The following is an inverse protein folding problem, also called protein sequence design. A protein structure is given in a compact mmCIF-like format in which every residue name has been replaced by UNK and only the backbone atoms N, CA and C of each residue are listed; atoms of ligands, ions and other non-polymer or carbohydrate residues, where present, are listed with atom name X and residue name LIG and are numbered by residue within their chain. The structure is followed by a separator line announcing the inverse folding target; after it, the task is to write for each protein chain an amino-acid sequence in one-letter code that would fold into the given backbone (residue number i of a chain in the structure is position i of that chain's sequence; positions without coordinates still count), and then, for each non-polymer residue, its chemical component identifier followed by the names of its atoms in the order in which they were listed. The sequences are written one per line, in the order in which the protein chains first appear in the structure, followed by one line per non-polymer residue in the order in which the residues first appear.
data_IF_239821011654
#
_entry.id   IF_239821011654
#
_cell.length_a   1.000
_cell.length_b   1.000
_cell.length_c   1.000
_cell.angle_alpha   90.00
_cell.angle_beta   90.00
_cell.angle_gamma   90.00
#
_symmetry.space_group_name_H-M   'P 1'
#
loop_
_entity.id
_entity.type
_entity.pdbx_description
1 polymer ?
#
# COMPACT_ATOMS: atom_id res chain seq x y z
N UNK A 1 -3.06 -14.91 -16.69
CA UNK A 1 -3.47 -13.10 -15.96
C UNK A 1 -4.63 -12.60 -16.60
N UNK A 2 -5.17 -12.07 -15.56
CA UNK A 2 -6.91 -11.46 -16.50
C UNK A 2 -6.48 -10.11 -16.84
N UNK A 3 -7.28 -9.37 -17.37
CA UNK A 3 -7.07 -8.09 -17.61
C UNK A 3 -8.41 -7.35 -17.30
N UNK A 4 -8.34 -6.07 -16.78
CA UNK A 4 -9.43 -5.27 -16.30
C UNK A 4 -9.05 -3.75 -16.86
N UNK A 5 -10.50 -3.08 -17.39
CA UNK A 5 -10.28 -1.53 -16.90
C UNK A 5 -10.08 -0.79 -15.90
N UNK A 6 -9.31 0.61 -15.65
CA UNK A 6 -9.05 0.84 -14.61
C UNK A 6 -10.16 1.55 -14.91
N UNK A 7 -11.86 1.48 -14.66
CA UNK A 7 -12.60 2.91 -14.40
C UNK A 7 -12.46 3.68 -15.44
N UNK A 8 -12.55 4.87 -15.12
CA UNK A 8 -13.13 6.25 -16.26
C UNK A 8 -11.71 6.37 -16.85
N UNK A 9 -10.47 5.59 -16.36
CA UNK A 9 -9.25 6.08 -17.32
C UNK A 9 -9.39 5.16 -18.43
N UNK A 10 -9.90 3.95 -18.91
CA UNK A 10 -9.12 3.30 -19.92
C UNK A 10 -8.44 2.88 -19.82
N UNK A 11 -7.38 2.46 -19.04
CA UNK A 11 -6.05 1.60 -18.26
C UNK A 11 -6.55 0.47 -18.41
N UNK A 12 -5.76 -0.59 -19.40
CA UNK A 12 -6.39 -2.05 -19.38
C UNK A 12 -5.04 -2.86 -18.19
N UNK A 13 -5.38 -3.01 -17.10
CA UNK A 13 -4.60 -3.57 -16.30
C UNK A 13 -4.98 -4.76 -15.67
N UNK A 14 -3.17 -5.54 -15.28
CA UNK A 14 -3.67 -6.93 -14.90
C UNK A 14 -4.21 -7.21 -13.70
N UNK A 15 -4.85 -7.84 -13.22
CA UNK A 15 -5.76 -8.22 -11.89
C UNK A 15 -4.74 -8.41 -10.86
N UNK A 16 -3.51 -8.65 -10.78
CA UNK A 16 -2.57 -8.42 -9.97
C UNK A 16 -1.86 -7.22 -10.57
N UNK A 17 -1.52 -6.52 -9.79
CA UNK A 17 -0.05 -5.44 -9.87
C UNK A 17 0.51 -5.39 -8.83
N UNK A 18 1.57 -4.87 -8.43
CA UNK A 18 3.13 -4.60 -7.69
C UNK A 18 2.91 -3.60 -6.89
N UNK A 19 2.68 -3.83 -5.33
CA UNK A 19 2.82 -2.63 -4.60
C UNK A 19 4.44 -2.35 -4.09
N UNK A 20 5.17 -1.49 -4.39
CA UNK A 20 6.20 -0.90 -4.56
C UNK A 20 7.44 -0.51 -3.31
N UNK A 21 6.86 -1.17 -1.83
CA UNK A 21 7.04 -0.75 -0.78
C UNK A 21 7.99 -1.41 -0.58
N UNK A 22 8.20 -3.21 -0.61
CA UNK A 22 8.84 -3.99 -0.26
C UNK A 22 10.51 -3.63 -1.25
N UNK A 23 10.31 -2.82 -2.60
CA UNK A 23 11.71 -2.24 -3.24
C UNK A 23 13.08 -1.45 -2.04
N UNK A 24 12.46 -1.60 -0.99
CA UNK A 24 13.16 -0.68 0.05
C UNK A 24 14.15 -1.61 1.06
N UNK A 25 13.73 -3.06 0.82
CA UNK A 25 14.19 -4.24 1.07
C UNK A 25 15.53 -4.82 0.31
N UNK A 26 15.49 -5.03 -1.09
CA UNK A 26 16.29 -5.27 -1.88
C UNK A 26 16.79 -3.98 -2.83
N UNK A 27 17.75 -4.54 -3.62
CA UNK A 27 18.86 -3.43 -4.04
C UNK A 27 18.27 -3.66 -5.90
N UNK A 28 19.20 -2.66 -6.36
CA UNK A 28 18.44 -2.15 -7.56
C UNK A 28 18.61 -3.71 -8.97
N UNK A 29 19.64 -4.46 -9.00
CA UNK A 29 19.40 -5.65 -9.37
C UNK A 29 18.78 -6.44 -8.92
N UNK A 30 17.89 -7.13 -8.31
CA UNK A 30 17.19 -7.48 -7.74
C UNK A 30 15.63 -6.75 -7.83
N UNK A 31 15.82 -5.61 -7.97
CA UNK A 31 14.29 -4.83 -8.75
C UNK A 31 14.48 -5.21 -10.36
N UNK A 32 15.74 -4.85 -10.88
CA UNK A 32 15.41 -5.03 -12.01
C UNK A 32 14.66 -6.77 -12.63
N UNK A 33 15.90 -7.77 -11.80
CA UNK A 33 14.86 -9.00 -11.64
C UNK A 33 13.53 -9.09 -11.96
N UNK A 34 13.18 -8.63 -10.70
CA UNK A 34 11.70 -8.80 -10.32
C UNK A 34 10.80 -7.91 -11.35
N UNK A 35 11.46 -6.82 -11.57
CA UNK A 35 10.57 -6.11 -13.07
C UNK A 35 10.18 -7.29 -14.41
N UNK A 36 11.42 -7.43 -14.68
CA UNK A 36 11.61 -8.52 -16.11
C UNK A 36 10.63 -9.71 -15.76
N UNK A 37 10.59 -10.59 -14.53
CA UNK A 37 9.86 -11.24 -13.94
C UNK A 37 8.13 -11.59 -13.58
N UNK A 38 8.28 -10.09 -13.45
CA UNK A 38 6.34 -9.26 -13.60
C UNK A 38 5.69 -9.54 -15.42
N UNK A 39 6.93 -8.54 -16.12
CA UNK A 39 6.41 -8.93 -17.38
C UNK A 39 6.31 -10.03 -17.94
N UNK A 40 7.07 -11.17 -17.75
CA UNK A 40 7.19 -11.94 -18.40
C UNK A 40 5.77 -12.94 -18.05
N UNK A 41 5.33 -12.59 -16.59
CA UNK A 41 4.02 -13.35 -16.24
C UNK A 41 2.60 -12.36 -16.68
N UNK A 42 3.12 -11.81 -17.64
CA UNK A 42 2.03 -10.41 -17.59
C UNK A 42 1.16 -9.55 -16.92
N UNK A 43 1.92 -9.28 -15.53
CA UNK A 43 1.56 -8.49 -14.83
C UNK A 43 2.45 -6.95 -15.33
N UNK A 44 1.50 -5.69 -15.31
CA UNK A 44 1.57 -4.45 -15.96
C UNK A 44 1.03 -3.63 -15.21
N UNK A 45 0.93 -3.84 -13.93
CA UNK A 45 0.55 -2.54 -12.89
C UNK A 45 1.29 -2.27 -11.94
N UNK A 46 2.10 -0.67 -11.55
CA UNK A 46 2.99 -0.69 -10.41
C UNK A 46 2.79 0.57 -10.36
N UNK A 47 2.44 0.20 -8.37
CA UNK A 47 2.25 1.00 -7.49
C UNK A 47 3.23 1.77 -7.00
N UNK A 48 3.99 2.40 -6.87
CA UNK A 48 5.09 3.46 -6.05
C UNK A 48 4.75 4.70 -5.48
N UNK A 49 5.66 5.21 -4.38
CA UNK A 49 5.73 6.73 -4.01
C UNK A 49 7.02 7.37 -3.54
N UNK A 50 6.49 8.89 -3.87
CA UNK A 50 7.73 9.56 -3.04
C UNK A 50 8.35 9.60 -2.20
N UNK A 51 7.40 9.14 -0.94
CA UNK A 51 7.72 8.76 0.46
C UNK A 51 8.25 7.06 0.38
N UNK A 52 8.65 6.55 -0.67
CA UNK A 52 8.96 5.08 -0.21
C UNK A 52 10.67 5.23 -0.86
N UNK A 53 11.22 6.08 0.29
CA UNK A 53 12.65 5.93 -0.02
C UNK A 53 13.44 6.00 -1.40
N UNK A 54 13.50 4.58 -1.65
CA UNK A 54 14.71 3.97 -2.80
C UNK A 54 13.70 3.67 -3.66
N UNK A 55 12.29 3.78 -3.81
CA UNK A 55 11.45 2.66 -4.23
C UNK A 55 11.20 3.09 -5.71
N UNK A 56 11.39 4.51 -6.30
CA UNK A 56 11.04 5.26 -7.33
C UNK A 56 12.71 5.09 -8.18
N UNK A 57 13.82 5.44 -7.21
CA UNK A 57 15.05 4.89 -7.89
C UNK A 57 15.00 3.90 -8.75
N UNK A 58 14.96 2.67 -8.01
CA UNK A 58 14.71 1.51 -8.24
C UNK A 58 14.22 0.76 -9.06
N UNK A 59 13.12 1.12 -9.04
CA UNK A 59 11.87 0.92 -10.11
C UNK A 59 12.66 1.75 -11.72
N UNK A 60 13.16 2.64 -11.32
CA UNK A 60 13.64 3.58 -12.55
C UNK A 60 14.60 2.85 -13.16
N UNK A 61 15.12 2.35 -12.22
CA UNK A 61 17.13 1.45 -13.00
C UNK A 61 15.82 -0.02 -13.84
N UNK A 62 15.19 -0.92 -12.64
CA UNK A 62 14.40 -1.92 -13.10
C UNK A 62 13.48 -2.16 -14.27
N UNK A 63 13.30 -0.52 -14.81
CA UNK A 63 12.05 -0.43 -15.72
C UNK A 63 13.38 -0.27 -17.20
N UNK A 64 14.07 0.23 -16.96
CA UNK A 64 15.00 0.49 -18.30
C UNK A 64 14.64 -0.45 -19.22
N UNK A 65 14.37 0.14 -20.92
CA UNK A 65 14.27 -0.69 -22.13
C UNK A 65 12.35 -1.97 -21.53
N UNK A 66 12.07 -1.29 -20.67
CA UNK A 66 10.86 -2.27 -20.48
C UNK A 66 9.54 -1.10 -20.21
N UNK A 67 10.11 -0.06 -19.83
CA UNK A 67 9.23 1.13 -19.15
C UNK A 67 7.44 0.91 -19.97
N UNK A 68 7.52 0.70 -21.22
CA UNK A 68 6.28 0.85 -21.89
C UNK A 68 5.07 0.02 -21.82
N UNK A 69 5.82 -1.38 -21.32
CA UNK A 69 4.53 -2.56 -20.83
C UNK A 69 4.13 -2.27 -19.75
N UNK A 70 4.22 -0.94 -18.98
CA UNK A 70 3.57 -0.97 -17.41
C UNK A 70 2.87 0.14 -17.36
N UNK A 71 1.76 -0.02 -16.84
CA UNK A 71 1.08 0.90 -16.08
C UNK A 71 1.62 1.61 -14.86
N UNK A 72 2.26 2.70 -14.92
CA UNK A 72 3.33 2.91 -13.58
C UNK A 72 2.59 3.92 -12.66
N UNK A 73 1.88 3.97 -11.20
CA UNK A 73 1.52 4.53 -10.54
C UNK A 73 1.92 5.21 -9.53
N UNK A 74 2.63 6.53 -9.48
CA UNK A 74 3.14 7.06 -8.10
C UNK A 74 2.05 8.06 -7.29
N UNK A 75 2.76 8.53 -6.34
CA UNK A 75 1.90 9.61 -5.46
C UNK A 75 2.73 10.51 -4.12
N UNK A 76 2.24 11.65 -4.10
CA UNK A 76 3.16 12.46 -3.36
C UNK A 76 2.26 12.81 -1.75
N UNK A 77 2.67 13.39 -0.90
CA UNK A 77 1.68 13.71 0.28
C UNK A 77 1.44 15.12 0.24
N UNK A 78 2.49 16.14 -1.07
CA UNK A 78 2.31 17.41 -1.34
C UNK A 78 0.71 17.26 -1.54
N UNK A 79 0.75 19.23 -0.88
CA UNK A 79 -0.75 19.80 -0.62
C UNK A 79 -1.03 20.92 -1.63
N UNK A 80 0.43 21.63 -2.02
CA UNK A 80 0.29 22.53 -2.38
C UNK A 80 0.80 22.00 -4.08
N UNK A 81 0.24 23.61 -4.79
CA UNK A 81 0.45 23.62 -6.70
C UNK A 81 2.22 22.89 -6.36
N UNK A 82 3.33 24.18 -5.72
CA UNK A 82 4.48 24.45 -5.79
C UNK A 82 5.29 23.38 -5.58
N UNK A 83 4.86 22.38 -4.70
CA UNK A 83 5.94 21.27 -3.92
C UNK A 83 4.80 20.10 -4.38
N UNK A 84 3.75 20.07 -5.28
CA UNK A 84 3.53 19.15 -6.16
C UNK A 84 4.16 18.78 -7.17
N UNK A 85 4.03 20.03 -7.33
CA UNK A 85 4.91 20.35 -9.31
C UNK A 85 6.49 19.98 -8.88
N UNK A 86 6.65 20.14 -8.12
CA UNK A 86 8.18 19.95 -7.37
C UNK A 86 8.48 18.67 -7.54
N UNK A 87 7.61 17.68 -7.15
CA UNK A 87 7.59 16.35 -6.33
C UNK A 87 7.48 15.28 -7.71
N UNK A 88 6.24 16.03 -8.61
CA UNK A 88 6.22 15.71 -9.48
C UNK A 88 7.71 15.04 -10.72
N UNK A 89 8.22 16.70 -10.53
CA UNK A 89 9.68 16.54 -11.44
C UNK A 89 10.43 15.09 -11.15
N UNK A 90 10.74 15.44 -9.33
CA UNK A 90 11.92 14.39 -8.88
C UNK A 90 10.89 13.07 -9.33
N UNK A 91 9.80 12.52 -9.34
CA UNK A 91 9.39 11.01 -9.64
C UNK A 91 9.56 10.62 -10.83
N UNK A 92 9.64 11.71 -12.12
CA UNK A 92 9.95 11.38 -13.77
C UNK A 92 11.38 11.26 -12.91
N UNK A 93 12.08 11.95 -12.86
CA UNK A 93 13.06 12.15 -12.84
C UNK A 93 14.16 10.86 -12.30
N UNK A 94 13.76 10.35 -10.95
CA UNK A 94 13.91 8.94 -10.16
C UNK A 94 13.44 7.95 -11.48
N UNK A 95 12.29 7.77 -11.63
CA UNK A 95 11.48 6.74 -12.64
C UNK A 95 11.94 6.84 -13.70
N UNK A 96 13.34 7.38 -14.18
CA UNK A 96 13.47 7.03 -15.42
C UNK A 96 12.52 7.54 -16.79
N UNK A 97 11.47 8.25 -16.67
CA UNK A 97 11.00 8.22 -17.03
C UNK A 97 10.08 10.00 -17.75
N UNK A 98 9.83 10.59 -18.78
CA UNK A 98 9.19 11.71 -19.53
C UNK A 98 7.10 11.36 -18.78
N UNK A 99 7.18 10.18 -18.63
CA UNK A 99 5.67 9.87 -18.38
C UNK A 99 5.10 9.18 -17.15
N UNK A 100 4.29 9.52 -16.19
CA UNK A 100 3.27 8.58 -15.41
C UNK A 100 2.34 8.35 -15.74
N UNK A 101 1.82 6.82 -15.70
CA UNK A 101 0.39 6.77 -16.02
C UNK A 101 -0.85 7.15 -15.23
N UNK A 102 -0.70 7.07 -13.77
CA UNK A 102 -1.66 7.74 -12.73
C UNK A 102 -0.50 8.26 -11.34
N UNK A 103 -1.24 9.45 -11.48
CA UNK A 103 -0.58 10.54 -10.30
C UNK A 103 -1.70 10.47 -9.23
N UNK A 104 -1.38 9.87 -7.94
CA UNK A 104 -2.51 10.11 -6.87
C UNK A 104 -1.90 11.16 -5.68
N UNK A 105 -2.75 11.82 -5.21
CA UNK A 105 -2.94 12.50 -3.89
C UNK A 105 -2.68 11.32 -2.56
N UNK A 106 -1.51 10.99 -2.15
CA UNK A 106 -1.42 10.21 -1.07
C UNK A 106 -2.11 10.89 0.46
N UNK A 107 -2.82 10.35 0.57
CA UNK A 107 -3.66 9.87 2.41
C UNK A 107 -3.67 11.43 2.57
N UNK A 108 -4.72 12.18 1.85
CA UNK A 108 -5.41 13.43 2.34
C UNK A 108 -6.33 13.06 2.93
N UNK A 109 -6.23 13.65 4.42
CA UNK A 109 -7.72 13.64 5.38
C UNK A 109 -8.40 14.63 4.79
N UNK A 110 -9.64 14.56 5.58
CA UNK A 110 -11.22 15.52 5.21
C UNK A 110 -10.70 16.92 4.98
N UNK A 111 -9.45 17.20 6.23
CA UNK A 111 -9.11 18.59 6.60
C UNK A 111 -8.34 19.02 5.38
N UNK A 112 -7.48 18.27 4.86
CA UNK A 112 -6.60 18.45 3.97
C UNK A 112 -7.25 18.68 2.46
N UNK A 113 -7.97 18.03 2.03
CA UNK A 113 -8.86 18.16 1.13
C UNK A 113 -9.50 19.42 0.04
N UNK A 114 -9.83 20.28 0.90
CA UNK A 114 -10.01 21.79 0.73
C UNK A 114 -9.01 22.49 0.30
N UNK A 115 -7.50 22.17 1.08
CA UNK A 115 -6.44 22.51 0.60
C UNK A 115 -6.45 22.19 -0.74
N UNK A 116 -6.38 20.43 -1.39
CA UNK A 116 -5.97 20.23 -2.41
C UNK A 116 -6.86 21.41 -3.45
N UNK A 117 -7.85 20.74 -3.22
CA UNK A 117 -8.28 21.73 -4.26
C UNK A 117 -9.05 23.08 -4.46
N UNK A 118 -8.50 24.23 -3.38
CA UNK A 118 -8.19 25.60 -3.98
C UNK A 118 -7.34 25.71 -4.30
N UNK A 119 -6.89 27.20 -4.92
CA UNK A 119 -6.39 27.98 -5.86
C UNK A 119 -5.04 27.74 -4.99
N UNK A 120 -4.02 27.34 -5.69
CA UNK A 120 -2.64 26.98 -5.51
C UNK A 120 -2.73 25.66 -4.49
N UNK A 121 -3.48 25.23 -4.68
CA UNK A 121 -3.67 23.83 -3.93
C UNK A 121 -3.15 22.38 -5.15
N UNK A 122 -2.76 21.14 -4.53
CA UNK A 122 -1.98 20.64 -5.15
C UNK A 122 -2.40 19.97 -6.72
N UNK A 123 -4.04 19.82 -7.02
CA UNK A 123 -4.75 19.65 -8.05
C UNK A 123 -4.20 20.92 -8.79
N UNK A 124 -4.38 21.82 -9.09
CA UNK A 124 -3.82 22.39 -9.86
C UNK A 124 -2.60 21.76 -11.03
N UNK A 125 -1.66 21.47 -10.24
CA UNK A 125 0.04 21.22 -10.30
C UNK A 125 -0.49 19.41 -11.05
N UNK A 126 -1.42 18.58 -10.48
CA UNK A 126 -1.62 17.64 -11.24
C UNK A 126 -2.35 17.67 -12.48
N UNK A 127 -3.19 18.92 -12.71
CA UNK A 127 -4.52 19.61 -13.66
C UNK A 127 -3.43 20.19 -14.78
N UNK A 128 -2.16 20.70 -14.55
CA UNK A 128 -1.08 21.28 -15.42
C UNK A 128 0.18 19.88 -16.12
N UNK A 129 0.23 19.41 -14.75
CA UNK A 129 1.08 17.89 -15.44
C UNK A 129 0.07 17.10 -16.58
N UNK A 130 -0.87 16.91 -15.85
CA UNK A 130 -1.99 16.58 -17.07
C UNK A 130 -2.08 16.81 -18.64
N UNK A 131 -2.30 18.43 -18.78
CA UNK A 131 -2.35 19.35 -19.77
C UNK A 131 -0.59 19.02 -20.62
N UNK A 132 0.21 19.15 -19.69
CA UNK A 132 1.60 19.04 -20.16
C UNK A 132 2.13 17.68 -20.78
N UNK A 133 1.03 16.67 -21.00
CA UNK A 133 1.78 14.92 -20.71
C UNK A 133 2.54 14.26 -20.37
N UNK A 134 2.78 15.03 -18.73
CA UNK A 134 3.71 14.58 -18.28
C UNK A 134 2.92 13.69 -16.89
N UNK A 135 1.59 13.39 -16.58
CA UNK A 135 1.03 12.44 -16.39
C UNK A 135 -0.29 12.06 -17.11
N UNK A 136 -0.97 11.18 -17.15
CA UNK A 136 -2.08 10.38 -17.50
C UNK A 136 -3.25 10.85 -16.40
N UNK A 137 -3.45 10.21 -15.64
CA UNK A 137 -4.29 10.01 -14.87
C UNK A 137 -4.24 10.39 -13.59
N UNK A 138 -5.43 11.21 -13.00
CA UNK A 138 -5.28 11.82 -11.37
C UNK A 138 -6.20 10.63 -10.48
N UNK A 139 -5.50 10.02 -9.36
CA UNK A 139 -5.98 9.48 -7.98
C UNK A 139 -6.17 10.25 -7.07
N UNK A 140 -6.83 9.26 -6.23
CA UNK A 140 -6.29 9.65 -4.30
C UNK A 140 -6.26 7.94 -3.90
N UNK A 141 -5.26 7.99 -2.80
CA UNK A 141 -5.43 6.87 -1.85
C UNK A 141 -5.77 7.29 -0.40
N UNK A 142 -6.60 6.56 -0.09
CA UNK A 142 -7.04 7.06 1.46
C UNK A 142 -7.03 6.27 2.51
N UNK A 143 -6.80 6.06 3.53
CA UNK A 143 -7.05 5.12 4.95
C UNK A 143 -7.95 5.82 6.25
N UNK A 144 -9.21 6.78 5.51
CA UNK A 144 -10.28 6.28 6.55
C UNK A 144 -11.42 6.35 5.49
N UNK A 145 -12.84 5.71 5.97
CA UNK A 145 -14.03 5.51 5.41
C UNK A 145 -14.28 7.29 5.17
N UNK A 146 -13.89 8.28 5.86
CA UNK A 146 -14.60 9.58 5.57
C UNK A 146 -14.10 9.89 4.11
N UNK A 147 -12.66 9.76 4.24
CA UNK A 147 -11.96 10.37 2.92
C UNK A 147 -12.15 9.62 1.69
N UNK A 148 -12.61 7.68 2.10
CA UNK A 148 -13.06 7.91 0.74
C UNK A 148 -14.32 8.00 0.18
N UNK A 149 -15.17 8.15 1.50
CA UNK A 149 -16.57 8.88 1.07
C UNK A 149 -16.32 10.31 0.03
N UNK A 150 -15.81 11.47 0.83
CA UNK A 150 -15.09 12.35 0.01
C UNK A 150 -15.04 12.22 -1.05
N UNK A 151 -14.06 11.24 -1.55
CA UNK A 151 -13.02 11.17 -2.81
C UNK A 151 -14.23 10.34 -3.75
N UNK A 152 -15.07 9.84 -3.63
CA UNK A 152 -16.24 9.31 -4.76
C UNK A 152 -17.08 11.09 -5.05
N UNK A 153 -16.97 11.96 -3.89
CA UNK A 153 -17.84 12.74 -4.82
C UNK A 153 -16.87 14.11 -5.55
N UNK A 154 -16.07 13.99 -5.72
CA UNK A 154 -15.08 14.50 -6.50
C UNK A 154 -14.52 14.30 -7.95
N UNK A 155 -15.51 15.40 -9.06
CA UNK A 155 -15.30 14.89 -10.18
C UNK A 155 -14.06 14.12 -10.53
N UNK A 156 -12.74 15.11 -10.52
CA UNK A 156 -11.39 15.18 -10.92
C UNK A 156 -10.91 13.61 -10.39
N UNK A 157 -11.25 12.76 -9.43
CA UNK A 157 -11.16 11.56 -9.07
C UNK A 157 -11.37 10.52 -9.89
N UNK A 158 -9.85 9.94 -10.45
CA UNK A 158 -10.49 8.60 -11.47
C UNK A 158 -9.98 7.32 -10.93
N UNK A 159 -9.50 6.64 -9.58
CA UNK A 159 -9.09 6.05 -8.91
C UNK A 159 -9.14 6.18 -7.39
N UNK A 160 -9.37 4.94 -6.82
CA UNK A 160 -9.31 5.34 -5.47
C UNK A 160 -8.88 4.05 -5.21
N UNK A 161 -7.51 4.16 -4.39
CA UNK A 161 -6.77 3.01 -3.58
C UNK A 161 -6.78 3.16 -2.29
N UNK A 162 -7.59 2.08 -1.70
CA UNK A 162 -8.16 1.97 0.00
C UNK A 162 -7.26 0.47 0.12
N UNK A 163 -7.15 0.20 2.04
CA UNK A 163 -6.83 -0.27 2.23
C UNK A 163 -8.20 -1.97 2.46
N UNK A 164 -7.97 -3.02 1.84
CA UNK A 164 -9.45 -4.22 1.88
C UNK A 164 -8.53 -5.33 1.55
N UNK A 165 -8.67 -6.03 2.98
CA UNK A 165 -8.57 -7.49 3.25
C UNK A 165 -9.57 -7.91 4.23
N UNK A 166 -8.92 -9.64 4.67
CA UNK A 166 -9.50 -9.98 5.45
C UNK A 166 -10.22 -9.62 6.76
N UNK A 167 -9.23 -8.59 7.44
CA UNK A 167 -9.82 -7.63 8.88
C UNK A 167 -10.33 -6.64 8.34
N UNK A 168 -9.75 -5.98 7.06
CA UNK A 168 -10.18 -4.63 6.88
C UNK A 168 -11.30 -4.47 5.73
N UNK A 169 -12.54 -5.25 5.94
CA UNK A 169 -13.51 -5.45 4.91
C UNK A 169 -14.95 -4.24 4.66
N UNK A 170 -14.71 -3.38 5.74
CA UNK A 170 -15.46 -2.17 6.32
C UNK A 170 -16.01 -1.47 4.48
N UNK A 171 -15.40 -1.32 3.44
CA UNK A 171 -15.33 -0.28 2.45
C UNK A 171 -16.11 -0.89 1.60
N UNK A 172 -16.79 -2.77 1.90
CA UNK A 172 -17.63 -3.26 0.51
C UNK A 172 -18.41 -2.71 0.07
N UNK A 173 -19.08 -1.57 0.52
CA UNK A 173 -20.51 -0.65 0.09
C UNK A 173 -19.24 0.44 -0.65
N UNK A 174 -18.17 0.74 0.20
CA UNK A 174 -17.80 1.99 -0.96
C UNK A 174 -16.94 2.05 -2.34
N UNK A 175 -16.36 0.34 -2.42
CA UNK A 175 -16.06 -0.34 -3.42
C UNK A 175 -16.87 -0.16 -4.14
N UNK A 176 -18.35 -0.58 -4.02
CA UNK A 176 -19.18 -1.29 -4.80
C UNK A 176 -19.65 0.17 -5.59
N UNK A 177 -19.70 1.18 -4.38
CA UNK A 177 -20.03 2.40 -5.49
C UNK A 177 -18.64 3.47 -5.91
N UNK A 178 -17.85 2.67 -6.23
CA UNK A 178 -16.59 3.36 -6.74
C UNK A 178 -17.44 2.31 -8.49
N UNK A 179 -17.29 1.29 -8.45
CA UNK A 179 -17.94 0.13 -9.45
C UNK A 179 -19.28 1.30 -10.53
N UNK A 180 -20.24 1.61 -9.56
CA UNK A 180 -21.38 2.59 -9.94
C UNK A 180 -20.70 3.69 -10.75
N UNK A 181 -19.65 3.89 -9.81
CA UNK A 181 -19.32 5.91 -10.52
C UNK A 181 -18.11 5.73 -12.00
N UNK A 182 -18.06 4.31 -12.19
CA UNK A 182 -16.39 4.00 -12.77
C UNK A 182 -15.58 4.84 -12.51
N UNK A 183 -15.28 4.37 -11.33
CA UNK A 183 -13.85 4.39 -10.80
C UNK A 183 -13.09 3.67 -10.19
N UNK A 184 -11.68 3.77 -10.94
CA UNK A 184 -11.27 2.41 -10.33
C UNK A 184 -10.65 2.43 -9.23
N UNK A 185 -10.92 1.03 -8.39
CA UNK A 185 -10.90 0.85 -7.00
C UNK A 185 -9.20 -0.02 -7.24
N UNK A 186 -8.21 0.14 -6.17
CA UNK A 186 -7.45 -0.42 -6.50
C UNK A 186 -7.04 -0.54 -4.51
N UNK A 187 -6.97 -2.09 -4.49
CA UNK A 187 -7.01 -2.45 -3.23
C UNK A 187 -5.66 -2.86 -2.12
N UNK A 188 -5.50 -1.69 -1.71
CA UNK A 188 -3.48 -2.03 -1.15
C UNK A 188 -3.87 -2.83 0.04
N UNK A 189 -2.58 -3.34 0.64
CA UNK A 189 -2.49 -3.86 2.07
C UNK A 189 -3.44 -5.17 2.17
N UNK A 190 -3.37 -6.21 0.91
CA UNK A 190 -4.03 -7.33 0.84
C UNK A 190 -4.14 -8.11 1.91
N UNK A 191 -2.48 -7.98 2.39
CA UNK A 191 -1.80 -8.50 3.30
C UNK A 191 -1.69 -8.00 4.56
N UNK A 192 -2.58 -7.25 4.91
CA UNK A 192 -2.83 -6.55 6.35
C UNK A 192 -1.04 -6.13 6.63
N UNK A 193 -0.53 -5.24 5.67
CA UNK A 193 0.98 -5.42 5.91
C UNK A 193 1.53 -5.84 6.40
N UNK A 194 1.48 -7.45 6.22
CA UNK A 194 2.10 -8.58 6.62
C UNK A 194 1.80 -9.41 8.22
N UNK A 195 0.51 -8.68 7.99
CA UNK A 195 -0.26 -9.43 9.58
C UNK A 195 -0.66 -10.78 9.35
N UNK A 196 -1.12 -10.95 7.62
CA UNK A 196 -2.07 -12.14 7.77
C UNK A 196 -0.36 -13.04 6.54
N UNK A 197 -0.22 -14.04 7.42
CA UNK A 197 1.07 -14.91 6.23
C UNK A 197 0.33 -15.74 5.66
N UNK A 198 -0.71 -16.38 5.45
CA UNK A 198 -1.31 -16.72 4.52
C UNK A 198 -1.90 -16.02 2.98
N UNK A 199 -1.09 -15.52 2.41
CA UNK A 199 -0.84 -14.92 1.51
C UNK A 199 -1.67 -15.39 0.49
N UNK A 200 -2.35 -16.79 -0.15
CA UNK A 200 -3.07 -17.26 -0.61
C UNK A 200 -4.68 -17.25 -0.58
N UNK A 201 -4.82 -17.07 0.61
CA UNK A 201 -5.87 -17.10 1.47
C UNK A 201 -6.20 -15.64 1.06
N UNK A 202 -5.46 -14.78 1.87
CA UNK A 202 -5.56 -13.25 1.97
C UNK A 202 -6.21 -12.66 0.21
N UNK A 203 -5.47 -13.44 -0.46
CA UNK A 203 -5.53 -12.65 -1.99
C UNK A 203 -6.79 -13.12 -2.38
N UNK A 204 -7.15 -14.42 -2.60
CA UNK A 204 -8.35 -15.00 -2.80
C UNK A 204 -9.66 -14.12 -2.26
N UNK A 205 -9.76 -13.80 -1.05
CA UNK A 205 -10.20 -12.93 -0.51
C UNK A 205 -10.75 -11.43 -0.89
N UNK A 206 -9.86 -10.82 -1.32
CA UNK A 206 -9.66 -9.44 -1.90
C UNK A 206 -10.04 -10.33 -3.51
N UNK A 207 -9.89 -10.78 -4.07
CA UNK A 207 -10.22 -11.31 -5.82
C UNK A 207 -11.53 -11.73 -5.75
N UNK A 208 -12.29 -12.42 -4.96
CA UNK A 208 -13.65 -13.14 -4.49
C UNK A 208 -14.63 -11.74 -4.67
N UNK A 209 -14.19 -10.29 -4.53
CA UNK A 209 -14.83 -9.20 -4.50
C UNK A 209 -14.91 -8.24 -6.29
N UNK A 210 -15.81 -9.08 -6.88
CA UNK A 210 -15.94 -8.38 -8.56
C UNK A 210 -15.65 -6.61 -8.78
N UNK A 211 -15.83 -6.00 -7.91
CA UNK A 211 -15.43 -4.35 -7.57
C UNK A 211 -14.37 -4.05 -7.14
N UNK A 212 -13.32 -5.16 -6.75
CA UNK A 212 -12.23 -4.25 -7.02
C UNK A 212 -11.34 -4.83 -8.36
N UNK A 213 -10.28 -3.57 -8.58
CA UNK A 213 -9.87 -3.56 -10.15
C UNK A 213 -8.82 -4.16 -9.80
N UNK A 214 -8.08 -4.06 -8.81
CA UNK A 214 -6.57 -4.56 -8.90
C UNK A 214 -6.24 -4.73 -7.33
N UNK A 215 -5.28 -5.61 -7.24
CA UNK A 215 -4.78 -6.11 -5.69
C UNK A 215 -3.18 -6.29 -6.12
N UNK A 216 -2.63 -4.87 -4.87
CA UNK A 216 -1.30 -4.67 -5.22
C UNK A 216 -0.55 -5.75 -3.98
N UNK A 217 -0.19 -6.78 -4.04
CA UNK A 217 0.65 -7.48 -2.81
C UNK A 217 2.04 -6.81 -3.07
N UNK A 218 2.78 -6.68 -1.87
CA UNK A 218 4.04 -6.26 -1.96
C UNK A 218 4.59 -7.57 -1.95
N UNK A 219 5.66 -7.87 -2.99
CA UNK A 219 6.75 -8.70 -3.02
C UNK A 219 8.02 -8.18 -3.13
N UNK A 220 9.29 -8.87 -2.80
CA UNK A 220 10.58 -9.07 -2.49
C UNK A 220 11.60 -9.89 -3.49
N UNK A 221 10.54 -11.35 -3.51
CA UNK A 221 11.89 -12.43 -4.39
C UNK A 221 10.22 -13.26 -5.47
N UNK A 222 10.72 -14.10 -5.91
CA UNK A 222 10.54 -14.76 -6.79
C UNK A 222 9.28 -15.74 -6.49
N UNK A 223 9.61 -16.09 -4.83
CA UNK A 223 8.28 -17.13 -4.89
C UNK A 223 7.50 -16.78 -4.31
N UNK A 224 7.50 -15.45 -3.57
CA UNK A 224 6.32 -14.16 -3.22
C UNK A 224 5.51 -14.13 -4.61
N UNK A 225 6.24 -13.91 -5.18
CA UNK A 225 5.75 -13.72 -6.66
C UNK A 225 4.67 -14.82 -7.45
N UNK A 226 5.18 -15.90 -7.06
CA UNK A 226 4.94 -17.12 -7.77
C UNK A 226 3.63 -17.56 -7.15
N UNK A 227 3.98 -16.73 -5.60
CA UNK A 227 2.40 -17.61 -4.60
C UNK A 227 1.48 -16.54 -5.03
N UNK A 228 1.74 -15.13 -5.25
CA UNK A 228 0.69 -14.18 -5.67
C UNK A 228 0.02 -15.07 -6.82
N UNK A 229 0.76 -15.03 -7.72
CA UNK A 229 0.18 -15.22 -8.55
C UNK A 229 -0.61 -16.43 -9.22
N UNK A 230 -0.25 -17.46 -8.35
CA UNK A 230 -1.21 -18.97 -8.31
C UNK A 230 -2.80 -18.14 -7.48
N UNK A 231 -2.62 -17.83 -6.64
CA UNK A 231 -3.73 -16.67 -5.95
C UNK A 231 -4.32 -16.06 -6.49
N UNK A 232 -3.83 -15.15 -7.23
CA UNK A 232 -4.63 -14.57 -7.67
C UNK A 232 -5.55 -14.83 -9.63
N UNK A 233 -4.84 -15.43 -9.86
CA UNK A 233 -5.45 -16.06 -11.30
C UNK A 233 -6.08 -17.59 -10.92
N UNK A 234 -6.24 -17.90 -9.57
CA UNK A 234 -7.14 -18.77 -8.71
C UNK A 234 -8.89 -18.08 -9.42
N UNK A 235 -9.82 -18.57 -10.16
CA UNK A 235 -10.82 -17.60 -10.22
C UNK A 235 -12.13 -18.62 -9.50
N UNK A 236 -12.02 -19.64 -9.18
CA UNK A 236 -13.21 -20.70 -8.55
C UNK A 236 -13.69 -19.55 -7.01
N UNK A 237 -14.69 -20.06 -7.06
CA UNK A 237 -15.36 -19.20 -5.80
C UNK A 237 -14.62 -19.93 -4.37
N UNK A 238 -14.63 -18.97 -3.25
CA UNK A 238 -14.12 -19.45 -2.08
C UNK A 238 -14.67 -20.51 -1.63
N UNK A 239 -13.94 -21.32 -0.97
CA UNK A 239 -14.07 -22.76 -0.72
C UNK A 239 -14.87 -22.82 0.78
N UNK A 240 -15.26 -23.70 1.30
CA UNK A 240 -15.99 -23.57 2.87
C UNK A 240 -14.68 -23.47 4.12
N UNK A 241 -14.02 -24.15 3.64
CA UNK A 241 -12.68 -24.42 4.27
C UNK A 241 -11.26 -23.09 4.01
N UNK A 242 -11.45 -22.43 2.85
CA UNK A 242 -10.81 -20.78 3.06
C UNK A 242 -11.88 -19.95 3.86
N UNK A 243 -13.13 -20.30 3.65
CA UNK A 243 -14.18 -19.05 4.39
C UNK A 243 -13.39 -19.32 5.85
N UNK A 244 -13.22 -20.64 6.56
CA UNK A 244 -13.47 -20.68 7.74
C UNK A 244 -11.85 -20.64 8.02
N UNK A 245 -10.81 -20.50 7.71
CA UNK A 245 -9.58 -20.08 7.36
C UNK A 245 -9.21 -18.27 7.64
N UNK A 246 -10.49 -17.74 6.55
CA UNK A 246 -10.50 -16.25 6.93
C UNK A 246 -11.00 -15.95 7.91
N UNK A 247 -12.46 -16.53 8.35
CA UNK A 247 -12.89 -16.45 9.85
C UNK A 247 -11.59 -16.45 10.97
N UNK A 248 -10.99 -17.70 11.32
CA UNK A 248 -10.18 -17.75 11.97
C UNK A 248 -8.68 -16.64 12.19
N UNK A 249 -8.74 -16.50 10.65
CA UNK A 249 -7.45 -14.74 10.58
C UNK A 249 -7.99 -14.02 11.10
N UNK A 250 -9.79 -13.48 10.96
CA UNK A 250 -10.43 -12.64 11.32
C UNK A 250 -10.43 -11.85 12.90
N UNK A 251 -10.58 -13.65 13.14
CA UNK A 251 -10.53 -13.27 15.38
C UNK A 251 -9.70 -13.68 15.62
N UNK A 252 -8.61 -14.31 15.15
CA UNK A 252 -7.03 -14.15 15.75
C UNK A 252 -6.31 -12.55 15.81
N UNK A 253 -6.53 -11.95 14.69
CA UNK A 253 -6.05 -10.31 14.45
C UNK A 253 -6.62 -9.14 14.73
N UNK A 254 -7.79 -9.30 14.62
CA UNK A 254 -8.92 -8.36 15.29
C UNK A 254 -8.57 -7.06 14.47
N UNK A 255 -8.73 -5.66 14.90
CA UNK A 255 -8.29 -4.40 14.32
C UNK A 255 -7.44 -3.34 14.57
N UNK A 256 -6.87 -4.00 15.62
CA UNK A 256 -5.64 -3.31 16.19
C UNK A 256 -4.40 -3.63 15.77
N UNK A 257 -3.85 -4.16 14.93
CA UNK A 257 -2.38 -4.41 14.53
C UNK A 257 -1.50 -3.47 13.91
N UNK A 258 -0.15 -3.35 13.84
CA UNK A 258 0.75 -2.74 12.99
C UNK A 258 0.34 -2.84 11.20
N UNK A 259 0.07 -1.75 10.86
CA UNK A 259 0.38 -1.99 9.37
C UNK A 259 1.34 -1.99 8.68
N UNK A 260 2.77 -2.06 9.45
CA UNK A 260 3.85 -1.44 8.65
C UNK A 260 4.32 -0.75 8.30
N UNK A 261 3.73 0.58 7.48
CA UNK A 261 3.41 1.65 6.93
C UNK A 261 4.24 2.51 7.45
N UNK A 262 4.94 2.73 8.42
CA UNK A 262 6.19 3.40 9.14
C UNK A 262 5.82 5.05 8.91
N UNK A 263 4.54 5.48 8.54
CA UNK A 263 4.04 7.00 9.12
C UNK A 263 4.42 7.25 10.47
N UNK A 264 4.45 6.54 11.52
CA UNK A 264 4.94 6.73 12.69
C UNK A 264 6.31 7.38 13.25
N UNK A 265 7.04 6.59 11.89
CA UNK A 265 8.62 6.89 12.31
C UNK A 265 8.61 8.64 11.83
N UNK A 266 9.96 9.00 11.81
CA UNK A 266 11.33 8.59 13.45
C UNK A 266 10.48 8.60 14.88
N UNK A 267 10.38 7.98 15.55
CA UNK A 267 10.18 7.39 16.94
C UNK A 267 11.51 8.81 17.88
N UNK A 268 10.67 9.52 18.33
CA UNK A 268 11.58 10.48 19.30
C UNK A 268 12.32 9.59 20.20
N UNK A 269 12.10 8.43 20.76
CA UNK A 269 13.46 7.74 21.40
C UNK A 269 14.19 6.61 20.52
N UNK A 270 13.71 6.63 19.22
CA UNK A 270 14.65 5.76 18.35
C UNK A 270 14.24 4.51 18.10
N UNK A 271 13.00 4.13 18.36
CA UNK A 271 12.29 2.56 18.29
C UNK A 271 11.90 2.53 17.00
N UNK A 272 12.32 1.47 16.24
CA UNK A 272 11.63 0.94 15.42
C UNK A 272 10.15 0.17 15.58
N UNK A 273 9.15 0.88 16.13
CA UNK A 273 8.06 0.53 16.17
C UNK A 273 6.90 -0.39 15.46
N UNK A 274 7.59 -0.09 14.37
CA UNK A 274 7.21 -1.25 12.89
C UNK A 274 7.65 -2.63 13.40
N UNK A 275 8.97 -3.06 13.73
CA UNK A 275 9.59 -3.95 13.97
C UNK A 275 9.23 -4.57 15.18
N UNK A 276 9.18 -3.66 16.74
CA UNK A 276 8.47 -4.28 17.30
C UNK A 276 7.24 -5.09 17.34
N UNK A 277 6.55 -4.42 17.22
CA UNK A 277 5.02 -4.99 16.66
C UNK A 277 4.93 -6.10 15.48
N UNK A 278 6.10 -6.29 14.26
CA UNK A 278 6.40 -7.67 13.56
C UNK A 278 6.31 -8.60 14.36
N UNK A 279 7.66 -8.36 15.46
CA UNK A 279 7.86 -9.65 16.27
C UNK A 279 7.11 -9.87 17.65
N UNK A 280 6.74 -8.91 18.24
CA UNK A 280 5.27 -9.27 18.94
C UNK A 280 4.60 -9.99 18.55
N UNK A 281 4.13 -9.89 17.33
CA UNK A 281 2.79 -10.58 16.31
C UNK A 281 3.63 -12.07 16.46
N UNK A 282 5.06 -12.53 15.85
CA UNK A 282 5.34 -13.78 15.84
C UNK A 282 5.08 -14.08 17.20
N UNK A 283 5.83 -13.29 18.20
CA UNK A 283 5.94 -13.81 19.40
C UNK A 283 4.49 -14.14 19.90
N UNK A 284 3.09 -14.19 19.52
CA UNK A 284 2.03 -13.99 20.51
C UNK A 284 0.92 -14.56 19.47
N UNK A 285 1.50 -14.74 18.10
CA UNK A 285 0.19 -15.44 16.82
C UNK A 285 0.65 -16.75 16.42
N UNK A 286 2.06 -16.54 16.29
CA UNK A 286 2.31 -17.50 14.80
C UNK A 286 3.49 -18.70 15.18
N UNK A 287 3.54 -18.90 16.69
CA UNK A 287 3.96 -20.34 16.80
C UNK A 287 5.79 -20.07 17.45
N UNK A 288 6.12 -18.77 16.85
CA UNK A 288 7.71 -18.59 16.44
C UNK A 288 8.36 -17.66 17.51
N UNK A 289 7.81 -18.27 18.52
CA UNK A 289 8.50 -17.40 20.09
C UNK A 289 10.19 -17.12 20.03
N UNK A 290 10.61 -18.10 19.86
CA UNK A 290 12.03 -18.37 20.05
C UNK A 290 12.85 -17.22 18.93
N UNK A 291 12.17 -17.33 18.01
CA UNK A 291 12.49 -16.55 16.81
C UNK A 291 12.22 -15.22 16.70
N UNK A 292 11.28 -14.86 17.31
CA UNK A 292 10.68 -13.50 17.75
C UNK A 292 11.68 -12.72 18.89
N UNK A 293 12.03 -13.60 19.70
CA UNK A 293 12.74 -13.01 21.00
C UNK A 293 14.28 -12.59 20.41
N UNK A 294 14.82 -13.45 19.67
CA UNK A 294 16.25 -13.76 18.98
C UNK A 294 15.96 -12.44 18.37
N UNK A 295 15.16 -12.17 17.31
CA UNK A 295 15.08 -10.71 16.19
C UNK A 295 14.83 -9.49 17.21
N UNK A 296 14.26 -9.62 18.00
CA UNK A 296 13.48 -8.57 18.87
C UNK A 296 15.15 -8.45 19.61
N UNK A 297 15.94 -9.20 20.08
CA UNK A 297 17.18 -8.81 20.69
C UNK A 297 18.09 -8.08 20.33
N UNK A 298 18.15 -8.32 18.74
CA UNK A 298 18.81 -7.38 18.08
C UNK A 298 18.64 -5.90 17.54
N UNK A 299 17.17 -5.21 17.88
CA UNK A 299 16.73 -4.10 17.63
C UNK A 299 17.94 -3.44 18.92
N UNK A 300 18.40 -2.08 17.88
CA UNK A 300 19.37 -0.97 18.66
C UNK A 300 18.07 -0.50 20.18
N UNK A 301 17.55 -0.14 20.05
CA UNK A 301 16.19 0.32 20.91
C UNK A 301 15.12 -0.85 21.30
N UNK A 302 14.55 -0.95 21.70
CA UNK A 302 13.69 -1.68 22.74
C UNK A 302 12.46 -1.05 23.07
N UNK A 303 11.11 -1.36 23.11
CA UNK A 303 9.94 -1.13 23.49
C UNK A 303 9.86 -0.53 24.61
N UNK A 304 10.30 -1.37 25.98
CA UNK A 304 10.10 -0.44 27.16
C UNK A 304 11.14 0.58 27.40
N UNK A 305 12.02 1.15 26.13
CA UNK A 305 12.45 2.67 25.74
C UNK A 305 11.67 3.87 25.39
N UNK A 306 10.18 3.47 25.72
CA UNK A 306 9.29 4.21 25.05
C UNK A 306 8.95 5.65 26.02
N UNK A 307 9.33 6.28 25.74
CA UNK A 307 9.04 7.72 26.97
C UNK A 307 7.84 7.78 26.72
N UNK A 308 7.11 7.48 26.46
CA UNK A 308 5.18 7.93 26.67
C UNK A 308 5.03 9.44 25.54
N UNK A 309 5.79 10.09 24.78
CA UNK A 309 5.75 10.77 23.75
C UNK A 309 4.68 11.61 23.19
N UNK A 310 3.89 9.85 22.37
CA UNK A 310 2.66 10.53 21.84
C UNK A 310 2.99 10.79 20.65
N UNK A 311 3.81 11.13 19.79
CA UNK A 311 4.74 11.95 18.94
C UNK A 311 3.52 10.50 17.49
N UNK A 312 3.86 9.24 17.95
CA UNK A 312 3.54 8.34 17.06
C UNK A 312 2.06 7.89 16.47
N UNK A 313 1.48 8.66 17.75
CA UNK A 313 0.12 8.25 17.71
C UNK A 313 -0.53 9.52 16.53
N UNK A 314 -0.17 10.49 16.63
CA UNK A 314 -0.58 11.69 16.23
C UNK A 314 -0.74 11.39 14.60
N UNK A 315 0.81 10.74 13.78
CA UNK A 315 0.91 10.08 12.81
C UNK A 315 0.48 9.04 11.97
N UNK A 316 -0.41 8.25 13.46
CA UNK A 316 -1.01 6.55 12.91
C UNK A 316 -2.15 7.16 12.06
N UNK A 317 -2.41 6.57 10.68
CA UNK A 317 -3.54 7.16 9.87
C UNK A 317 -4.86 5.97 10.64
N UNK A 318 -4.75 4.78 11.52
CA UNK A 318 -4.99 3.84 12.22
C UNK A 318 -5.57 4.19 13.68
N UNK A 319 -5.03 5.27 13.86
CA UNK A 319 -5.11 5.48 15.83
C UNK A 319 -5.05 4.27 16.82
N UNK A 320 -4.12 3.90 16.01
CA UNK A 320 -3.47 2.58 17.51
C UNK A 320 -2.96 3.23 18.55
N UNK A 321 -3.30 2.80 19.58
CA UNK A 321 -2.62 3.11 21.16
C UNK A 321 -1.37 2.72 20.99
N UNK A 322 -0.64 2.63 20.01
CA UNK A 322 0.80 2.90 20.04
C UNK A 322 1.76 2.97 21.31
N UNK A 323 1.13 3.37 22.20
CA UNK A 323 2.10 3.20 23.60
C UNK A 323 1.50 2.57 24.28
N UNK A 324 0.22 2.02 24.36
CA UNK A 324 0.01 0.86 25.08
C UNK A 324 0.46 -0.57 24.29
N UNK A 325 0.38 -0.42 23.07
CA UNK A 325 1.28 -1.71 22.46
C UNK A 325 2.18 -2.28 22.85
N UNK A 326 3.39 -0.81 23.02
CA UNK A 326 4.65 -1.02 23.43
C UNK A 326 4.79 -1.28 24.46
N UNK A 327 4.04 -1.03 25.58
CA UNK A 327 4.23 -1.23 26.56
C UNK A 327 4.20 -2.69 27.35
N UNK A 328 2.65 -3.58 26.21
CA UNK A 328 2.28 -4.71 26.03
C UNK A 328 3.35 -5.68 25.00
N UNK A 329 4.09 -4.87 24.38
CA UNK A 329 4.97 -5.64 24.15
C UNK A 329 6.54 -5.94 24.57
N UNK A 330 7.17 -5.13 25.50
CA UNK A 330 7.63 -4.80 26.08
C UNK A 330 7.86 -6.17 27.70
N UNK A 331 6.19 -5.87 27.95
CA UNK A 331 5.96 -6.90 29.40
C UNK A 331 6.06 -8.36 28.56
N UNK A 332 5.30 -8.31 27.24
CA UNK A 332 5.31 -9.86 26.66
C UNK A 332 7.07 -10.47 26.18
N UNK A 333 8.05 -9.72 25.68
CA UNK A 333 9.53 -9.52 25.84
C UNK A 333 10.38 -9.78 27.42
N UNK A 334 9.62 -9.76 27.90
CA UNK A 334 10.28 -9.67 29.38
C UNK A 334 11.35 -8.88 29.82
N UNK A 335 10.92 -7.17 29.29
CA UNK A 335 11.72 -6.31 29.88
C UNK A 335 10.46 -5.42 30.73
#
# INVERSE_FOLDING_TARGET
MEYRILGKTGLKISRMGFGGIPIQRIDAEGTKALMHKLLENGVNYIDTARGYTVSEEYLGIGLEGIREHFVLATKSMSRTAEAMAKDIDISLKNLRTDYIDLYQIHNAPPADMEKVCSPGGALEALTAAKTAGKIGHIGITAHSLETFRMALELPWVETIMFPYNIVEDQAKELIHACAEKNIGFIAMKPLAGGAIEDAVTALRYVCANPDVTVVIPGMADIAELNQNLAAVNDSSPLSVEEEAKMRAIRDALGTQFCRRCNYCQPCSAGISISSVFLFEGYLSRYGLADWARSRYATLTQKASECIGCGACESRCPYHLPIRSMLKEAAEKFGE
#
